data_IF_069486670052
#
_entry.id   IF_069486670052
#
_cell.length_a   1.000
_cell.length_b   1.000
_cell.length_c   1.000
_cell.angle_alpha   90.00
_cell.angle_beta   90.00
_cell.angle_gamma   90.00
#
_symmetry.space_group_name_H-M   'P 1'
#
loop_
_entity.id
_entity.type
_entity.pdbx_description
1 polymer ?
#
# COMPACT_ATOMS: atom_id res chain seq x y z
N UNK A 1 -2.03 -0.99 8.12
CA UNK A 1 -1.59 -0.18 6.44
C UNK A 1 -0.89 -1.39 5.33
N UNK A 2 0.16 -2.14 5.74
CA UNK A 2 0.98 -2.99 4.93
C UNK A 2 -0.24 -4.00 4.66
N UNK A 3 -0.82 -4.69 6.24
CA UNK A 3 -1.58 -6.19 5.88
C UNK A 3 -2.37 -5.80 5.05
N UNK A 4 -3.17 -4.87 5.02
CA UNK A 4 -4.24 -4.48 3.93
C UNK A 4 -3.85 -4.07 2.76
N UNK A 5 -2.57 -4.38 2.31
CA UNK A 5 -2.17 -4.48 0.78
C UNK A 5 -1.44 -3.19 0.72
N UNK A 6 -1.40 -2.07 1.65
CA UNK A 6 -1.10 -0.88 1.46
C UNK A 6 0.73 -0.42 2.11
N UNK A 7 1.37 -0.86 1.04
CA UNK A 7 2.72 -0.81 1.34
C UNK A 7 3.66 0.31 0.89
N UNK A 8 4.68 0.56 1.32
CA UNK A 8 5.77 1.98 1.17
C UNK A 8 5.41 3.03 0.02
N UNK A 9 5.19 2.00 -1.04
CA UNK A 9 5.29 2.48 -2.95
C UNK A 9 3.51 3.12 -3.06
N UNK A 10 2.99 2.40 -2.38
CA UNK A 10 1.67 3.28 -2.24
C UNK A 10 1.10 4.47 -0.83
N UNK A 11 1.78 3.99 -0.02
CA UNK A 11 1.44 5.27 1.33
C UNK A 11 2.81 5.10 2.23
N UNK A 12 3.50 5.62 1.61
CA UNK A 12 5.01 5.88 1.96
C UNK A 12 4.99 5.91 3.84
N UNK A 13 6.04 5.24 4.65
CA UNK A 13 5.84 5.15 5.81
C UNK A 13 6.39 6.17 7.00
N UNK A 14 6.88 7.17 6.09
CA UNK A 14 6.73 8.28 6.70
C UNK A 14 5.76 9.42 6.75
N UNK A 15 5.26 9.33 5.80
CA UNK A 15 3.83 9.94 5.78
C UNK A 15 2.72 9.22 6.94
N UNK A 16 3.22 7.40 7.32
CA UNK A 16 1.98 7.49 7.96
C UNK A 16 2.98 7.56 9.71
N UNK A 17 3.79 7.73 10.06
CA UNK A 17 5.03 8.24 10.93
C UNK A 17 3.82 9.47 11.08
N UNK A 18 4.37 10.83 10.32
CA UNK A 18 3.74 11.96 10.31
C UNK A 18 2.27 12.33 10.73
N UNK A 19 1.38 11.44 10.51
CA UNK A 19 0.17 11.69 10.38
C UNK A 19 -0.54 10.99 11.77
N UNK A 20 0.74 9.72 12.73
CA UNK A 20 0.62 8.99 13.52
C UNK A 20 0.70 10.20 14.66
N UNK A 21 1.96 10.88 14.90
CA UNK A 21 2.24 12.64 15.07
C UNK A 21 1.68 13.40 15.41
N UNK A 22 0.45 13.80 14.62
CA UNK A 22 -0.35 14.46 14.01
C UNK A 22 -1.83 14.75 15.36
N UNK A 23 -1.55 13.36 15.92
CA UNK A 23 -2.42 12.45 16.49
C UNK A 23 -1.95 12.53 17.95
N UNK A 24 -0.96 13.27 18.66
CA UNK A 24 -0.17 13.68 19.42
C UNK A 24 -0.11 15.31 19.93
N UNK A 25 0.44 15.83 18.36
CA UNK A 25 0.53 17.38 18.65
C UNK A 25 -1.37 17.93 18.32
N UNK A 26 -2.13 17.36 17.47
CA UNK A 26 -3.43 18.05 17.61
C UNK A 26 -4.34 17.00 17.90
N UNK A 27 -4.53 16.69 19.59
CA UNK A 27 -5.03 16.15 20.41
C UNK A 27 -6.91 16.04 20.43
N UNK A 28 -6.86 17.39 20.34
CA UNK A 28 -8.45 17.66 20.24
C UNK A 28 -9.19 17.08 19.30
N UNK A 29 -10.38 16.75 19.69
CA UNK A 29 -10.89 17.21 21.20
C UNK A 29 -10.94 16.03 22.35
N UNK A 30 -9.67 15.43 21.73
CA UNK A 30 -9.40 14.13 22.73
C UNK A 30 -8.11 14.95 23.66
N UNK A 31 -7.76 13.72 24.27
CA UNK A 31 -6.27 14.26 25.20
C UNK A 31 -5.32 13.23 24.75
N UNK A 32 -3.81 13.01 24.31
CA UNK A 32 -3.09 12.77 23.65
C UNK A 32 -2.65 11.01 23.90
N UNK A 33 -2.91 10.50 23.05
CA UNK A 33 -3.30 8.65 23.14
C UNK A 33 -2.54 8.12 23.92
N UNK A 34 -2.64 7.70 25.10
CA UNK A 34 -1.54 7.01 26.69
C UNK A 34 -1.62 5.46 26.42
N UNK A 35 -2.36 5.06 25.04
CA UNK A 35 -2.19 3.26 25.03
C UNK A 35 -1.90 3.30 23.57
N UNK A 36 -1.49 2.20 22.77
CA UNK A 36 -1.36 1.79 21.65
C UNK A 36 -2.38 1.56 20.84
N UNK A 37 -3.36 0.74 21.33
CA UNK A 37 -4.56 0.55 20.93
C UNK A 37 -5.55 1.43 20.74
N UNK A 38 -5.32 2.37 21.87
CA UNK A 38 -6.46 4.08 21.48
C UNK A 38 -5.99 4.53 20.30
N UNK A 39 -4.25 4.97 20.40
CA UNK A 39 -4.17 5.47 19.37
C UNK A 39 -4.03 4.89 17.87
N UNK A 40 -4.01 3.48 17.43
CA UNK A 40 -4.57 2.62 16.32
C UNK A 40 -5.87 3.32 15.91
N UNK A 41 -7.21 3.09 17.00
CA UNK A 41 -8.53 3.39 16.83
C UNK A 41 -8.60 4.82 16.20
N UNK A 42 -7.72 5.76 16.71
CA UNK A 42 -7.62 7.29 16.56
C UNK A 42 -7.33 7.67 14.84
N UNK A 43 -6.28 6.36 14.45
CA UNK A 43 -5.49 6.63 13.42
C UNK A 43 -6.46 6.09 12.38
N UNK A 44 -7.27 4.60 12.83
CA UNK A 44 -8.47 4.28 12.20
C UNK A 44 -9.41 5.67 11.60
N UNK A 45 -9.80 6.37 12.96
CA UNK A 45 -11.02 7.29 12.88
C UNK A 45 -10.64 8.34 12.03
N UNK A 46 -8.86 9.21 11.61
CA UNK A 46 -8.83 10.05 11.11
C UNK A 46 -8.41 9.65 9.75
N UNK A 47 -8.43 8.41 9.05
CA UNK A 47 -8.34 7.76 7.87
C UNK A 47 -9.49 8.06 7.46
N UNK A 48 -10.91 7.52 7.97
CA UNK A 48 -11.78 7.40 7.84
C UNK A 48 -12.80 8.22 7.84
N UNK A 49 -12.56 9.66 8.24
CA UNK A 49 -13.40 10.66 8.53
C UNK A 49 -12.60 11.72 7.94
N UNK A 50 -11.48 12.30 7.83
CA UNK A 50 -10.58 12.85 7.05
C UNK A 50 -10.84 13.62 5.81
N UNK A 51 -10.87 14.80 5.55
CA UNK A 51 -10.97 15.12 3.99
C UNK A 51 -10.04 16.06 3.77
N UNK A 52 -9.05 15.45 3.12
CA UNK A 52 -7.60 15.32 2.88
C UNK A 52 -7.67 16.45 1.90
N UNK A 53 -8.75 16.87 0.88
CA UNK A 53 -8.98 17.70 -0.47
C UNK A 53 -9.54 19.11 0.28
N UNK A 54 -9.94 19.17 1.48
CA UNK A 54 -10.19 20.50 2.01
C UNK A 54 -9.21 21.03 3.25
N UNK A 55 -8.75 20.38 4.00
CA UNK A 55 -7.65 20.11 5.31
C UNK A 55 -6.27 19.55 4.76
N UNK A 56 -5.57 20.62 5.65
CA UNK A 56 -3.97 20.23 5.81
C UNK A 56 -4.03 20.15 6.54
N UNK A 57 -2.45 19.24 7.27
CA UNK A 57 -2.34 18.33 8.13
C UNK A 57 -0.57 19.56 8.41
N UNK A 58 -0.94 20.28 9.20
CA UNK A 58 -0.20 20.97 9.64
C UNK A 58 0.69 20.55 10.86
N UNK A 59 2.42 20.17 11.05
CA UNK A 59 2.48 20.15 12.04
C UNK A 59 3.94 20.58 12.67
N UNK A 60 3.42 21.02 13.73
CA UNK A 60 4.29 22.00 14.78
C UNK A 60 5.38 21.32 15.20
N UNK A 61 6.10 20.50 14.75
CA UNK A 61 7.23 20.21 15.64
C UNK A 61 7.97 21.02 16.41
N UNK A 62 8.17 20.67 17.34
CA UNK A 62 9.04 21.36 18.71
C UNK A 62 8.13 22.80 18.76
N UNK A 63 6.98 23.18 18.29
CA UNK A 63 6.92 24.49 18.22
C UNK A 63 7.47 25.30 17.86
N UNK A 64 8.59 25.01 16.64
CA UNK A 64 9.16 25.78 15.53
C UNK A 64 8.67 27.01 14.77
N UNK A 65 6.95 26.86 14.92
CA UNK A 65 6.01 27.44 13.73
C UNK A 65 5.65 28.08 14.46
N UNK A 66 4.91 29.94 14.12
CA UNK A 66 4.66 30.34 14.78
C UNK A 66 3.00 30.60 13.90
N UNK A 67 2.07 31.01 15.11
CA UNK A 67 0.99 31.61 14.27
C UNK A 67 0.50 32.01 12.82
N UNK A 68 1.64 32.88 12.98
CA UNK A 68 1.92 33.63 11.49
C UNK A 68 1.72 32.83 10.47
N UNK A 69 3.16 31.75 10.81
CA UNK A 69 3.43 31.00 10.10
C UNK A 69 2.24 30.12 9.52
N UNK A 70 1.73 29.43 10.54
CA UNK A 70 0.44 28.09 10.29
C UNK A 70 -0.56 28.90 9.11
N UNK A 71 -1.12 30.04 9.43
CA UNK A 71 -1.78 30.86 8.77
C UNK A 71 -1.46 31.46 7.13
N UNK A 72 -0.26 31.33 6.87
CA UNK A 72 0.76 31.42 5.89
C UNK A 72 0.40 30.18 4.65
N UNK A 73 0.62 29.60 5.59
CA UNK A 73 0.72 28.15 5.05
C UNK A 73 -0.68 27.22 4.89
N UNK A 74 -1.64 27.89 5.32
CA UNK A 74 -2.94 27.46 5.19
C UNK A 74 -3.60 28.26 3.98
N UNK A 75 -3.71 29.75 3.86
CA UNK A 75 -3.61 30.71 2.76
C UNK A 75 -2.83 29.85 1.96
N UNK A 76 -1.73 29.52 1.48
CA UNK A 76 -1.26 29.38 0.47
C UNK A 76 -2.12 28.06 -0.19
N UNK A 77 -1.91 27.09 0.94
CA UNK A 77 -2.91 25.60 0.78
C UNK A 77 -4.53 25.93 -0.49
N UNK A 78 -4.89 26.71 0.59
CA UNK A 78 -6.18 27.19 -0.32
C UNK A 78 -6.03 27.86 -1.46
N UNK A 79 -4.82 28.44 -1.88
CA UNK A 79 -4.78 29.09 -2.90
C UNK A 79 -4.38 28.40 -4.14
N UNK A 80 -3.52 27.16 -4.04
CA UNK A 80 -2.70 26.17 -4.46
C UNK A 80 -3.32 25.18 -4.55
N UNK A 81 -4.24 25.02 -4.24
CA UNK A 81 -4.83 23.53 -3.81
C UNK A 81 -4.40 22.55 -4.84
N UNK A 82 -4.90 22.94 -6.26
CA UNK A 82 -5.21 22.50 -7.33
C UNK A 82 -3.65 21.64 -7.92
N UNK A 83 -2.39 22.59 -7.69
CA UNK A 83 -1.40 21.67 -7.60
C UNK A 83 -0.80 20.87 -6.57
N UNK A 84 -1.47 20.52 -5.54
CA UNK A 84 -0.91 19.97 -4.33
C UNK A 84 -1.34 18.60 -4.26
N UNK A 85 -0.59 17.44 -3.23
CA UNK A 85 -0.79 16.25 -3.50
C UNK A 85 -2.73 16.17 -2.60
N UNK A 86 -2.97 15.11 -2.74
CA UNK A 86 -4.09 14.82 -2.79
C UNK A 86 -4.27 14.98 -0.91
N UNK A 87 -3.20 14.23 -0.14
CA UNK A 87 -2.44 14.57 1.25
C UNK A 87 -1.86 15.88 1.22
N UNK A 88 -1.75 16.70 1.80
CA UNK A 88 -0.86 17.92 1.95
C UNK A 88 -0.91 17.83 3.32
N UNK A 89 0.97 17.65 3.70
CA UNK A 89 1.84 17.78 5.01
C UNK A 89 2.81 18.69 4.83
N UNK A 90 2.31 19.76 6.12
CA UNK A 90 3.46 20.67 6.23
C UNK A 90 4.21 20.31 7.72
N UNK A 91 5.57 20.60 7.23
CA UNK A 91 6.52 20.76 8.92
C UNK A 91 6.92 21.81 8.78
N UNK A 92 8.16 22.48 9.85
CA UNK A 92 8.70 22.93 10.10
C UNK A 92 10.02 23.30 9.00
N UNK A 93 10.31 22.05 8.67
CA UNK A 93 11.37 21.85 7.38
C UNK A 93 10.61 21.78 6.26
N UNK A 94 9.75 21.84 5.91
CA UNK A 94 9.06 21.94 4.87
C UNK A 94 7.54 22.52 4.61
N UNK A 95 7.43 23.93 4.82
CA UNK A 95 6.06 24.54 4.97
C UNK A 95 5.54 24.25 3.11
N UNK A 96 5.89 24.41 2.69
CA UNK A 96 4.85 23.93 1.31
C UNK A 96 5.09 23.09 0.01
N UNK A 97 5.79 22.11 0.06
CA UNK A 97 6.24 21.67 -0.61
C UNK A 97 5.52 20.05 -1.11
N UNK A 98 5.77 19.73 0.38
CA UNK A 98 4.76 18.33 0.92
C UNK A 98 5.54 17.28 0.55
N UNK A 99 7.06 17.39 0.45
CA UNK A 99 7.81 16.34 0.20
C UNK A 99 7.64 14.99 0.35
N UNK A 100 6.88 14.43 1.65
CA UNK A 100 6.68 12.97 1.80
C UNK A 100 5.32 12.73 1.62
N UNK A 101 4.82 13.58 0.24
CA UNK A 101 3.43 13.02 -0.14
C UNK A 101 3.41 13.60 -1.93
N UNK A 102 4.28 14.00 -2.00
CA UNK A 102 4.52 14.27 -3.55
C UNK A 102 3.98 13.15 -4.87
N UNK A 103 4.53 12.24 -4.21
CA UNK A 103 4.08 11.25 -5.46
C UNK A 103 3.11 10.32 -4.99
N UNK A 104 2.99 9.86 -3.52
CA UNK A 104 1.93 8.80 -3.38
C UNK A 104 2.02 9.06 -1.84
N UNK A 105 0.16 8.99 -1.18
CA UNK A 105 -0.89 8.53 -1.79
C UNK A 105 -1.02 9.06 -2.45
N UNK A 106 -1.87 8.76 -3.72
CA UNK A 106 -2.48 8.85 -4.22
C UNK A 106 -4.08 8.82 -4.07
N UNK A 107 -4.82 9.59 -4.91
CA UNK A 107 -6.24 10.10 -4.11
C UNK A 107 -7.24 8.57 -4.19
N UNK A 108 -6.92 7.95 -4.95
CA UNK A 108 -7.77 6.45 -5.35
C UNK A 108 -7.23 5.37 -4.18
N UNK A 109 -5.71 5.93 -3.52
CA UNK A 109 -5.39 4.95 -2.56
C UNK A 109 -6.07 5.62 -1.19
N UNK A 110 -6.23 7.18 -0.75
CA UNK A 110 -6.43 7.70 0.32
C UNK A 110 -7.96 7.23 0.44
N UNK A 111 -8.89 6.91 -0.43
CA UNK A 111 -10.21 6.50 -0.80
C UNK A 111 -10.33 5.59 -0.25
N UNK A 112 -9.78 4.37 -0.88
CA UNK A 112 -9.21 2.69 -0.32
C UNK A 112 -8.93 2.91 1.24
N UNK A 113 -7.97 3.69 1.43
CA UNK A 113 -7.76 3.52 3.34
C UNK A 113 -8.74 4.03 3.74
N UNK A 114 -9.45 5.23 3.59
CA UNK A 114 -10.51 5.44 4.04
C UNK A 114 -11.33 4.18 4.27
N UNK A 115 -11.86 3.77 2.97
CA UNK A 115 -12.68 2.85 3.83
C UNK A 115 -12.40 1.41 4.18
N UNK A 116 -11.36 1.37 4.10
CA UNK A 116 -10.93 -0.14 4.82
C UNK A 116 -10.67 0.45 6.40
N UNK A 117 -10.84 1.72 6.65
CA UNK A 117 -10.59 2.42 8.15
C UNK A 117 -11.80 2.31 8.82
N UNK A 118 -12.95 2.80 7.49
CA UNK A 118 -14.46 3.02 8.30
C UNK A 118 -14.81 0.89 8.36
N UNK A 119 -14.33 0.53 8.08
CA UNK A 119 -15.40 -0.92 8.36
C UNK A 119 -14.22 -1.86 8.62
N UNK A 120 -13.19 -1.62 9.62
CA UNK A 120 -12.23 -1.81 10.10
C UNK A 120 -12.75 -1.43 11.68
N UNK A 121 -13.45 -0.14 11.49
CA UNK A 121 -14.15 0.59 13.02
C UNK A 121 -15.20 0.20 13.01
N UNK A 122 -15.80 -0.43 12.17
CA UNK A 122 -17.29 -1.04 11.98
C UNK A 122 -17.06 -2.59 12.90
N UNK A 123 -16.20 -3.13 11.97
CA UNK A 123 -15.87 -4.60 12.82
C UNK A 123 -15.33 -4.34 14.37
N UNK A 124 -14.28 -3.50 14.60
CA UNK A 124 -13.89 -3.34 16.05
C UNK A 124 -15.16 -3.20 17.29
N UNK A 125 -16.04 -1.72 16.64
CA UNK A 125 -16.94 -1.75 17.33
C UNK A 125 -17.67 -2.97 17.31
N UNK A 126 -18.11 -3.80 16.41
CA UNK A 126 -19.50 -4.81 16.65
C UNK A 126 -18.59 -6.30 17.59
N UNK A 127 -16.85 -6.04 17.60
CA UNK A 127 -16.10 -7.07 18.30
C UNK A 127 -16.62 -6.75 19.49
N UNK A 128 -16.37 -5.20 20.12
CA UNK A 128 -16.55 -5.20 21.49
C UNK A 128 -17.36 -5.66 22.26
N UNK A 129 -18.89 -5.41 21.61
CA UNK A 129 -20.39 -5.42 22.27
C UNK A 129 -20.67 -6.83 22.11
N UNK A 130 -19.91 -7.78 21.14
CA UNK A 130 -19.94 -8.88 21.00
C UNK A 130 -19.66 -9.86 22.17
N UNK A 131 -20.59 -10.82 22.83
CA UNK A 131 -20.10 -11.19 23.75
C UNK A 131 -19.66 -13.00 23.35
N UNK A 132 -19.12 -13.14 22.18
CA UNK A 132 -18.44 -14.20 21.94
C UNK A 132 -16.65 -14.38 21.57
N UNK A 133 -16.05 -15.24 21.89
CA UNK A 133 -14.86 -14.83 21.01
C UNK A 133 -14.81 -14.75 20.07
N UNK A 134 -14.70 -13.67 19.16
CA UNK A 134 -14.02 -13.47 18.01
C UNK A 134 -12.66 -13.03 17.41
N UNK A 135 -12.64 -13.37 16.08
CA UNK A 135 -11.34 -13.30 15.63
C UNK A 135 -10.53 -11.74 15.06
N UNK A 136 -10.56 -10.95 15.99
CA UNK A 136 -10.07 -9.49 15.68
C UNK A 136 -8.89 -9.41 14.75
N UNK A 137 -8.10 -10.29 14.39
CA UNK A 137 -7.03 -10.57 13.30
C UNK A 137 -7.92 -9.98 12.24
N UNK A 138 -9.56 -10.66 11.97
CA UNK A 138 -10.11 -10.07 11.02
C UNK A 138 -10.06 -8.51 9.77
N UNK A 139 -9.40 -7.85 10.90
CA UNK A 139 -9.38 -6.17 10.45
C UNK A 139 -7.88 -6.38 9.93
N UNK A 140 -6.99 -7.66 9.88
CA UNK A 140 -5.68 -6.97 9.14
C UNK A 140 -5.87 -7.99 8.31
N UNK A 141 -6.78 -8.94 7.72
CA UNK A 141 -7.13 -9.84 6.92
C UNK A 141 -7.59 -8.87 6.05
N UNK A 142 -7.04 -8.46 4.01
CA UNK A 142 -7.60 -7.90 3.11
C UNK A 142 -8.80 -8.99 2.22
N UNK A 143 -9.57 -8.38 2.16
CA UNK A 143 -10.29 -8.57 0.92
C UNK A 143 -9.79 -9.27 -0.39
N UNK A 144 -9.42 -10.12 -1.42
CA UNK A 144 -8.94 -10.04 -2.47
C UNK A 144 -9.61 -10.44 -3.51
N UNK A 145 -11.36 -9.78 -2.79
CA UNK A 145 -12.20 -10.50 -3.86
C UNK A 145 -12.43 -9.01 -5.36
N UNK A 146 -11.62 -7.90 -4.36
CA UNK A 146 -11.44 -6.97 -5.89
C UNK A 146 -10.64 -6.96 -6.73
N UNK A 147 -9.84 -7.78 -6.99
CA UNK A 147 -8.32 -7.59 -7.78
C UNK A 147 -9.15 -8.27 -8.90
N UNK A 148 -8.21 -8.35 -9.90
CA UNK A 148 -8.23 -8.58 -11.45
C UNK A 148 -7.26 -9.97 -11.49
N UNK A 149 -6.52 -9.86 -11.00
CA UNK A 149 -4.98 -11.11 -10.73
C UNK A 149 -4.47 -11.05 -9.61
N UNK A 150 -4.25 -12.30 -8.96
CA UNK A 150 -3.66 -12.93 -8.12
C UNK A 150 -2.11 -13.58 -8.27
N UNK A 151 -1.30 -12.98 -7.68
CA UNK A 151 0.43 -13.90 -8.00
C UNK A 151 0.30 -14.81 -7.06
N UNK A 152 0.34 -15.53 -6.68
CA UNK A 152 1.01 -16.54 -5.90
C UNK A 152 2.59 -16.59 -6.10
N UNK A 153 3.02 -16.16 -4.63
CA UNK A 153 4.32 -16.60 -4.71
C UNK A 153 5.01 -18.30 -4.11
N UNK A 154 5.74 -18.33 -4.05
CA UNK A 154 6.34 -19.23 -3.50
C UNK A 154 6.93 -19.21 -1.83
N UNK A 155 6.05 -19.72 -0.70
CA UNK A 155 6.32 -19.10 0.51
C UNK A 155 7.86 -19.97 0.73
N UNK A 156 8.66 -20.47 0.16
CA UNK A 156 9.54 -20.98 0.60
C UNK A 156 10.59 -19.55 0.74
N UNK A 157 10.24 -18.85 -0.62
CA UNK A 157 11.46 -17.75 -0.65
C UNK A 157 10.56 -16.17 -0.56
N UNK A 158 9.75 -16.01 -0.01
CA UNK A 158 9.55 -15.07 1.06
C UNK A 158 10.00 -14.83 2.40
N UNK A 159 11.08 -14.40 2.31
CA UNK A 159 12.33 -14.16 3.71
C UNK A 159 11.45 -13.83 4.97
N UNK A 160 9.91 -13.12 4.83
CA UNK A 160 9.42 -12.41 5.92
C UNK A 160 8.01 -13.39 5.93
N UNK A 161 8.07 -14.16 5.38
CA UNK A 161 6.84 -15.59 5.69
C UNK A 161 6.27 -15.44 7.36
N UNK A 162 7.03 -15.37 7.82
CA UNK A 162 7.02 -15.83 9.31
C UNK A 162 6.47 -14.38 9.98
N UNK A 163 6.06 -13.58 9.06
CA UNK A 163 5.88 -12.23 10.17
C UNK A 163 4.52 -11.94 9.70
N UNK A 164 3.73 -12.79 8.85
CA UNK A 164 2.59 -12.80 7.85
C UNK A 164 1.31 -12.91 9.72
N UNK A 165 0.20 -11.95 9.83
CA UNK A 165 -1.13 -12.57 9.86
C UNK A 165 -1.49 -13.25 10.72
N UNK A 166 -1.29 -14.57 9.51
CA UNK A 166 -2.07 -15.56 9.82
C UNK A 166 -0.56 -16.73 9.87
N UNK A 167 0.48 -16.63 10.55
CA UNK A 167 1.26 -17.96 10.90
C UNK A 167 0.77 -19.40 11.18
N UNK A 168 0.78 -20.10 9.77
CA UNK A 168 0.67 -21.38 10.59
C UNK A 168 1.24 -21.91 11.10
N UNK A 169 1.47 -21.61 13.08
CA UNK A 169 2.55 -22.66 13.82
C UNK A 169 2.71 -24.11 13.26
N UNK A 170 3.25 -24.35 12.16
CA UNK A 170 4.39 -25.43 12.26
C UNK A 170 5.23 -25.23 13.98
N UNK A 171 4.49 -26.16 14.32
CA UNK A 171 5.45 -25.68 15.98
C UNK A 171 6.91 -26.75 15.72
N UNK A 172 7.42 -27.01 14.54
CA UNK A 172 8.80 -27.93 14.16
C UNK A 172 9.62 -26.20 14.05
N UNK A 173 10.18 -26.10 15.68
CA UNK A 173 11.53 -25.90 15.62
C UNK A 173 12.12 -24.94 14.57
N UNK A 174 11.81 -23.44 14.73
CA UNK A 174 13.25 -22.29 14.53
C UNK A 174 13.81 -22.51 15.55
N UNK A 175 14.26 -23.36 16.27
CA UNK A 175 15.04 -23.21 17.07
C UNK A 175 16.32 -22.74 16.48
N UNK A 176 16.89 -21.58 16.76
CA UNK A 176 17.72 -20.51 16.63
C UNK A 176 19.36 -21.55 16.89
N UNK A 177 19.76 -22.27 16.31
CA UNK A 177 20.74 -22.87 16.36
C UNK A 177 22.14 -21.76 16.20
N UNK A 178 23.26 -22.13 16.75
CA UNK A 178 24.36 -20.94 16.52
C UNK A 178 24.75 -21.06 15.50
N UNK A 179 24.87 -20.61 14.79
CA UNK A 179 25.24 -20.19 13.31
C UNK A 179 27.13 -20.71 13.34
N UNK A 180 27.05 -22.44 12.31
CA UNK A 180 28.30 -22.70 12.27
C UNK A 180 28.26 -23.01 11.13
N UNK A 181 29.53 -22.19 10.59
CA UNK A 181 30.18 -21.61 9.49
C UNK A 181 30.54 -23.17 8.96
N UNK A 182 30.23 -23.85 7.71
CA UNK A 182 30.51 -24.93 7.11
C UNK A 182 31.77 -24.65 6.18
N UNK A 183 32.66 -25.60 6.18
CA UNK A 183 33.80 -25.40 4.92
C UNK A 183 33.61 -25.04 3.62
N UNK A 184 33.81 -24.23 3.13
CA UNK A 184 33.37 -23.66 1.54
C UNK A 184 31.86 -22.51 1.81
N UNK A 185 31.14 -22.67 2.66
CA UNK A 185 29.75 -21.94 2.83
C UNK A 185 29.96 -20.52 2.60
N UNK A 186 29.28 -20.32 1.59
CA UNK A 186 29.20 -18.97 1.36
C UNK A 186 28.36 -17.79 2.02
N UNK A 187 28.59 -16.75 2.86
CA UNK A 187 28.05 -15.72 3.55
C UNK A 187 26.46 -16.02 2.32
N UNK A 188 25.68 -15.96 3.04
CA UNK A 188 24.37 -15.43 2.43
C UNK A 188 24.36 -13.81 2.11
N UNK A 189 23.62 -13.56 0.80
CA UNK A 189 23.66 -11.74 0.85
C UNK A 189 22.36 -11.39 1.84
N UNK A 190 23.20 -10.70 2.78
CA UNK A 190 22.17 -9.58 3.70
C UNK A 190 21.67 -9.05 3.12
N UNK A 191 19.79 -8.72 3.36
CA UNK A 191 19.12 -7.84 2.90
C UNK A 191 18.52 -8.48 1.31
N UNK A 192 19.08 -9.70 0.78
CA UNK A 192 18.20 -10.06 -0.45
C UNK A 192 16.51 -10.13 -0.63
N UNK A 193 15.98 -9.52 -0.70
CA UNK A 193 14.77 -10.61 -0.40
C UNK A 193 13.98 -10.64 -2.37
N UNK A 194 13.67 -12.03 -2.94
CA UNK A 194 13.49 -11.84 -3.97
C UNK A 194 12.26 -11.45 -4.43
N UNK A 195 11.34 -11.68 -3.52
CA UNK A 195 9.56 -11.25 -3.36
C UNK A 195 9.72 -9.82 -4.21
N UNK A 196 10.87 -8.85 -3.11
CA UNK A 196 11.06 -7.37 -3.38
C UNK A 196 11.33 -6.86 -4.55
N UNK A 197 12.52 -7.87 -5.12
CA UNK A 197 12.84 -7.57 -6.23
C UNK A 197 12.35 -7.78 -7.52
N UNK A 198 11.39 -8.95 -6.90
CA UNK A 198 10.80 -9.07 -8.08
C UNK A 198 9.46 -8.28 -8.45
N UNK A 199 9.09 -7.41 -7.02
CA UNK A 199 7.94 -6.26 -7.10
C UNK A 199 8.34 -5.06 -7.44
N UNK A 200 9.59 -4.92 -7.27
CA UNK A 200 10.28 -3.93 -7.84
C UNK A 200 10.24 -3.85 -9.50
N UNK A 201 10.29 -5.22 -10.12
CA UNK A 201 10.75 -4.85 -11.80
C UNK A 201 9.39 -5.04 -12.42
N UNK A 202 8.05 -5.89 -11.27
CA UNK A 202 6.72 -5.40 -12.11
C UNK A 202 6.40 -3.67 -11.99
N UNK A 203 6.41 -3.09 -10.73
CA UNK A 203 6.39 -2.02 -10.91
C UNK A 203 6.98 -0.77 -11.53
N UNK A 204 8.17 -1.02 -12.35
CA UNK A 204 8.86 -0.48 -12.98
C UNK A 204 8.53 -0.67 -14.56
N UNK A 205 8.26 -1.98 -15.03
CA UNK A 205 7.84 -2.28 -16.42
C UNK A 205 5.97 -1.99 -16.65
N UNK A 206 5.01 -1.92 -15.45
CA UNK A 206 4.02 -1.91 -15.48
C UNK A 206 2.97 -1.19 -15.18
N UNK A 207 3.74 0.04 -14.01
CA UNK A 207 2.89 0.26 -13.67
C UNK A 207 2.07 1.16 -14.23
N UNK A 208 2.14 1.51 -15.44
CA UNK A 208 1.46 2.25 -16.45
C UNK A 208 0.17 1.61 -17.05
N UNK A 209 0.20 0.15 -16.52
CA UNK A 209 -1.11 -0.50 -16.87
C UNK A 209 -1.72 -1.27 -15.72
N UNK A 210 -1.00 -1.34 -14.71
CA UNK A 210 -1.86 -1.94 -13.38
C UNK A 210 -1.24 -1.34 -11.98
N UNK A 211 -1.98 -1.75 -10.87
CA UNK A 211 -1.40 -1.30 -9.79
C UNK A 211 -1.05 -2.39 -9.09
N UNK A 212 0.06 -2.74 -8.24
CA UNK A 212 0.76 -4.02 -7.85
C UNK A 212 0.53 -4.06 -6.22
N UNK A 213 -0.11 -4.29 -5.35
CA UNK A 213 -0.47 -4.20 -4.25
C UNK A 213 0.48 -5.53 -3.39
N UNK A 214 0.72 -5.10 -2.26
CA UNK A 214 1.58 -5.86 -1.68
C UNK A 214 1.58 -5.78 0.00
N UNK A 215 1.55 -7.10 0.85
CA UNK A 215 1.52 -6.77 2.52
C UNK A 215 3.07 -7.43 2.76
N UNK A 216 4.20 -6.30 3.01
CA UNK A 216 5.46 -6.52 3.14
C UNK A 216 6.18 -7.50 3.88
N UNK A 217 5.10 -7.15 5.34
CA UNK A 217 5.10 -8.41 6.76
C UNK A 217 4.14 -9.57 6.36
N UNK A 218 5.33 -10.27 5.47
CA UNK A 218 5.12 -11.68 5.42
C UNK A 218 3.76 -12.02 4.12
N UNK A 219 3.01 -11.11 3.45
CA UNK A 219 2.44 -11.23 2.50
C UNK A 219 2.91 -12.19 1.35
N UNK A 220 1.96 -13.50 1.16
CA UNK A 220 2.37 -14.42 0.05
C UNK A 220 1.72 -14.17 -1.54
N UNK A 221 1.00 -13.47 -1.72
CA UNK A 221 0.01 -13.12 -2.77
C UNK A 221 0.38 -11.39 -3.24
N UNK A 222 0.61 -11.24 -4.37
CA UNK A 222 0.65 -9.71 -4.89
C UNK A 222 -0.54 -9.91 -5.62
N UNK A 223 -1.60 -8.90 -5.08
CA UNK A 223 -2.77 -8.88 -6.12
C UNK A 223 -2.41 -7.60 -7.01
N UNK A 224 -3.31 -7.95 -8.32
CA UNK A 224 -3.00 -6.75 -9.37
C UNK A 224 -4.34 -6.40 -9.46
N UNK A 225 -4.46 -5.52 -10.29
CA UNK A 225 -5.93 -4.64 -10.08
C UNK A 225 -5.33 -3.70 -11.70
N UNK A 226 -6.35 -3.65 -12.76
CA UNK A 226 -5.88 -3.23 -14.45
C UNK A 226 -6.42 -1.63 -14.09
N UNK A 227 -5.59 -0.84 -14.62
CA UNK A 227 -5.70 0.47 -14.72
C UNK A 227 -7.28 0.95 -15.51
N UNK A 228 -8.08 1.30 -15.42
CA UNK A 228 -9.31 1.52 -16.46
C UNK A 228 -9.16 2.03 -17.58
N UNK A 229 -8.03 3.37 -17.45
CA UNK A 229 -7.85 3.74 -18.64
C UNK A 229 -6.55 2.94 -19.53
N UNK A 230 -6.10 2.06 -19.31
CA UNK A 230 -5.42 0.96 -19.61
C UNK A 230 -6.48 -0.21 -20.90
N UNK A 231 -6.90 -0.45 -20.02
CA UNK A 231 -8.36 -1.36 -20.74
C UNK A 231 -8.60 -0.77 -21.93
N UNK A 232 -8.83 0.31 -21.89
CA UNK A 232 -9.59 1.16 -22.93
C UNK A 232 -9.26 1.24 -24.45
N UNK A 233 -9.47 0.48 -25.35
CA UNK A 233 -8.82 0.56 -26.60
C UNK A 233 -8.11 2.08 -27.50
N UNK A 234 -6.90 2.06 -27.92
CA UNK A 234 -6.47 3.52 -28.32
C UNK A 234 -6.30 3.46 -29.58
N UNK A 235 -5.88 4.63 -29.99
CA UNK A 235 -5.76 4.37 -31.45
C UNK A 235 -4.03 3.77 -31.43
N UNK A 236 -3.36 3.70 -32.48
CA UNK A 236 -1.79 3.13 -32.71
C UNK A 236 -1.39 4.46 -33.34
N UNK A 237 -0.74 4.24 -32.18
CA UNK A 237 0.53 5.38 -32.02
C UNK A 237 2.04 4.29 -31.80
N UNK A 238 3.33 4.58 -31.83
CA UNK A 238 4.14 3.95 -31.34
C UNK A 238 4.44 4.18 -29.57
N UNK A 239 4.15 4.86 -29.39
CA UNK A 239 4.25 5.13 -27.95
C UNK A 239 3.25 4.00 -27.54
N UNK A 240 2.23 3.46 -27.90
CA UNK A 240 0.94 2.52 -27.09
C UNK A 240 1.18 1.09 -27.59
N UNK A 241 2.65 0.75 -28.38
CA UNK A 241 3.06 -0.66 -28.78
C UNK A 241 3.13 -1.43 -27.58
N UNK A 242 3.84 -0.85 -26.61
CA UNK A 242 4.58 -1.75 -25.62
C UNK A 242 3.12 -2.40 -25.30
N UNK A 243 2.93 -3.89 -25.04
CA UNK A 243 2.17 -4.53 -23.69
C UNK A 243 0.72 -4.49 -24.80
N UNK A 244 0.74 -4.08 -25.39
CA UNK A 244 -0.83 -4.41 -26.03
C UNK A 244 -0.80 -5.08 -28.34
N UNK A 245 -2.22 -5.37 -28.27
CA UNK A 245 -2.35 -5.99 -29.34
C UNK A 245 -3.04 -5.36 -30.21
N UNK A 246 -3.15 -5.88 -31.60
CA UNK A 246 -4.22 -4.91 -32.46
C UNK A 246 -5.75 -5.59 -32.10
N UNK A 247 -6.62 -4.77 -32.14
CA UNK A 247 -8.09 -4.96 -31.82
C UNK A 247 -8.62 -6.09 -33.26
N UNK A 248 -9.48 -6.61 -32.94
CA UNK A 248 -10.24 -7.43 -33.88
C UNK A 248 -10.65 -6.81 -35.41
N UNK A 249 -10.95 -5.60 -35.20
CA UNK A 249 -11.34 -4.76 -36.20
C UNK A 249 -10.02 -3.85 -36.68
N UNK A 250 -9.01 -4.49 -36.25
CA UNK A 250 -7.44 -4.30 -36.92
C UNK A 250 -7.14 -2.36 -37.02
N UNK A 251 -8.45 -1.55 -35.89
CA UNK A 251 -8.02 0.05 -36.41
C UNK A 251 -7.60 0.78 -35.15
N UNK A 252 -7.73 -0.57 -34.05
CA UNK A 252 -7.46 -0.08 -32.71
C UNK A 252 -6.04 -1.28 -31.92
N UNK A 253 -5.49 -0.56 -30.70
CA UNK A 253 -4.81 -1.90 -29.89
C UNK A 253 -5.42 -1.45 -29.01
N UNK A 254 -5.71 -3.04 -28.02
CA UNK A 254 -6.05 -3.11 -27.00
C UNK A 254 -4.94 -3.95 -26.12
N UNK A 255 -5.08 -4.16 -24.53
CA UNK A 255 -4.42 -4.19 -24.25
C UNK A 255 -3.61 -6.03 -24.00
N UNK A 256 -2.75 -6.58 -24.12
CA UNK A 256 -2.50 -7.77 -24.02
C UNK A 256 -2.69 -8.54 -22.81
N UNK A 257 -3.46 -8.74 -22.58
CA UNK A 257 -3.43 -9.48 -20.64
C UNK A 257 -2.72 -10.74 -20.98
N UNK A 258 -2.79 -11.44 -21.68
CA UNK A 258 -2.27 -12.66 -21.52
C UNK A 258 -1.08 -12.55 -21.91
N UNK A 259 -0.25 -12.11 -22.57
CA UNK A 259 1.16 -11.66 -23.16
C UNK A 259 1.75 -10.82 -21.81
N UNK A 260 0.93 -10.12 -20.84
CA UNK A 260 1.48 -9.58 -19.45
C UNK A 260 1.52 -10.75 -18.84
N UNK A 261 0.26 -11.35 -18.24
CA UNK A 261 0.56 -13.02 -17.39
C UNK A 261 1.66 -13.76 -17.58
N UNK A 262 2.05 -13.92 -18.91
CA UNK A 262 3.26 -15.08 -19.60
C UNK A 262 4.33 -13.69 -18.83
N UNK A 263 4.33 -12.81 -19.47
CA UNK A 263 5.74 -11.91 -18.60
C UNK A 263 6.17 -12.22 -17.56
N UNK A 264 4.86 -11.72 -16.54
CA UNK A 264 4.73 -12.04 -14.86
C UNK A 264 5.21 -13.53 -14.48
N UNK A 265 4.94 -14.40 -15.32
CA UNK A 265 5.56 -16.00 -15.01
C UNK A 265 7.15 -15.87 -15.12
N UNK A 266 7.76 -15.17 -16.62
CA UNK A 266 8.82 -14.91 -17.06
C UNK A 266 9.81 -14.03 -15.74
N UNK A 267 9.33 -13.09 -15.71
CA UNK A 267 10.48 -12.48 -15.01
C UNK A 267 10.17 -12.94 -13.52
N UNK A 268 9.06 -13.09 -12.70
CA UNK A 268 9.15 -14.16 -11.76
C UNK A 268 9.56 -15.67 -11.41
N UNK A 269 10.33 -15.74 -12.60
CA UNK A 269 10.87 -17.20 -12.75
C UNK A 269 11.22 -17.83 -11.13
N UNK A 270 11.26 -18.91 -10.79
CA UNK A 270 11.15 -19.72 -9.50
C UNK A 270 10.99 -18.70 -8.45
N UNK A 271 10.05 -17.62 -8.28
CA UNK A 271 9.60 -16.90 -7.56
C UNK A 271 8.25 -17.06 -7.26
N UNK A 272 7.24 -17.02 -8.32
CA UNK A 272 5.97 -17.33 -8.85
C UNK A 272 5.65 -18.73 -8.84
N UNK A 273 4.77 -19.31 -8.36
CA UNK A 273 4.31 -20.16 -8.20
C UNK A 273 2.95 -20.73 -8.92
N UNK A 274 2.00 -19.37 -9.18
CA UNK A 274 1.19 -19.25 -9.94
C UNK A 274 0.10 -17.88 -10.40
N UNK A 275 -0.50 -17.76 -11.12
CA UNK A 275 -1.04 -16.82 -11.32
C UNK A 275 -2.77 -17.07 -11.68
N UNK A 276 -3.36 -16.10 -10.79
CA UNK A 276 -4.82 -16.47 -11.04
C UNK A 276 -5.51 -15.52 -11.12
N UNK A 277 -6.13 -15.26 -12.36
CA UNK A 277 -6.61 -14.42 -13.21
C UNK A 277 -8.34 -14.45 -13.07
N UNK A 278 -8.81 -14.13 -12.64
CA UNK A 278 -10.34 -13.71 -12.57
C UNK A 278 -11.02 -13.35 -13.46
N UNK A 279 -12.21 -14.39 -14.29
CA UNK A 279 -12.70 -14.07 -15.60
C UNK A 279 -14.08 -13.19 -15.31
N UNK A 280 -13.64 -11.72 -14.63
CA UNK A 280 -15.02 -11.05 -14.28
C UNK A 280 -14.73 -9.75 -14.17
N UNK A 281 -13.81 -9.58 -14.78
CA UNK A 281 -13.57 -7.55 -15.29
C UNK A 281 -13.32 -7.69 -16.69
N UNK A 282 -14.45 -8.38 -17.56
CA UNK A 282 -14.37 -8.04 -18.81
C UNK A 282 -15.28 -6.98 -18.85
N UNK A 283 -15.20 -5.77 -19.70
CA UNK A 283 -16.03 -4.23 -19.81
C UNK A 283 -17.13 -4.09 -19.21
#
# INVERSE_FOLDING_TARGET
MSSQLLDPHHFPEMCIELLVASLYLMPEPYQPPNQPQLGFFRFLHLLAHTNWQTEPVILNLNAEMTREDILEIETWFHSHRSTLPPLFLSTPYDKKNSIWTKEAPSLQILIRAAMLAGEALRVIESLLFSAIKSDWKQIFRPSLEAFDVLIHLFPKLNSRRYEAVDVKSDKSNCQLQSYLKEPGEKIPVTGFNPVNCFLAELRENYSDYALFFYDMYGGNIIPVLWKPSALLPKDFKVSHINCHKPSKDGSKVELNVDAIIDDFYILGKGVVSTIDVKSGSAL
#
